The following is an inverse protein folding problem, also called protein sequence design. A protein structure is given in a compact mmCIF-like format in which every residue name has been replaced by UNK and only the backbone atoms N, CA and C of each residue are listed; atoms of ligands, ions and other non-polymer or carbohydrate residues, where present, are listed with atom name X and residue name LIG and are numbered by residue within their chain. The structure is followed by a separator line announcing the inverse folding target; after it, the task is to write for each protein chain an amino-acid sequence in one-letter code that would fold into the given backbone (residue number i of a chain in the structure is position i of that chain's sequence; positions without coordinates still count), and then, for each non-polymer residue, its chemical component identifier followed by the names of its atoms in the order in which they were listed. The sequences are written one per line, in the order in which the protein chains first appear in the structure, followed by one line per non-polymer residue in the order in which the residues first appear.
data_IF_176882718164
#
_entry.id   IF_176882718164
#
_cell.length_a   1.000
_cell.length_b   1.000
_cell.length_c   1.000
_cell.angle_alpha   90.00
_cell.angle_beta   90.00
_cell.angle_gamma   90.00
#
_symmetry.space_group_name_H-M   'P 1'
#
loop_
_entity.id
_entity.type
_entity.pdbx_description
1 polymer ?
#
# COMPACT_ATOMS: atom_id res chain seq x y z
N UNK A 1 -3.42 -5.43 -7.51
CA UNK A 1 -2.06 -6.06 -7.57
C UNK A 1 -2.33 -6.55 -8.89
N UNK A 2 -3.69 -6.72 -9.51
CA UNK A 2 -3.56 -7.97 -11.27
C UNK A 2 -3.26 -6.59 -12.25
N UNK A 3 -4.32 -5.41 -11.88
CA UNK A 3 -4.23 -4.33 -12.72
C UNK A 3 -2.88 -3.20 -13.19
N UNK A 4 -2.36 -3.09 -11.62
CA UNK A 4 -1.27 -2.58 -11.87
C UNK A 4 0.06 -3.47 -12.47
N UNK A 5 0.12 -5.25 -12.41
CA UNK A 5 0.79 -5.82 -12.81
C UNK A 5 0.22 -5.39 -14.33
N UNK A 6 -0.80 -5.49 -14.93
CA UNK A 6 -0.88 -5.37 -16.39
C UNK A 6 0.05 -4.02 -16.96
N UNK A 7 -0.40 -2.63 -16.23
CA UNK A 7 0.31 -1.70 -16.24
C UNK A 7 1.60 -1.93 -16.57
N UNK A 8 2.35 -2.35 -15.98
CA UNK A 8 3.77 -3.18 -16.45
C UNK A 8 3.95 -3.06 -17.75
N UNK A 9 3.29 -4.02 -18.51
CA UNK A 9 3.30 -4.45 -19.80
C UNK A 9 2.80 -3.50 -20.73
N UNK A 10 1.73 -2.58 -20.18
CA UNK A 10 1.70 -1.49 -20.92
C UNK A 10 2.05 -0.01 -21.36
N UNK A 11 2.98 0.30 -20.42
CA UNK A 11 3.86 1.51 -19.90
C UNK A 11 4.69 1.75 -21.03
N UNK A 12 4.71 2.58 -21.32
CA UNK A 12 5.74 3.17 -22.04
C UNK A 12 7.23 3.40 -21.01
N UNK A 13 8.19 3.00 -21.61
CA UNK A 13 9.51 3.55 -20.97
C UNK A 13 10.55 4.55 -21.98
N UNK A 14 11.22 4.94 -20.84
CA UNK A 14 11.62 6.53 -22.07
C UNK A 14 13.50 5.77 -21.82
N UNK A 15 13.38 4.96 -21.21
CA UNK A 15 14.83 4.04 -22.00
C UNK A 15 14.55 2.22 -21.40
N UNK A 16 15.69 1.63 -22.47
CA UNK A 16 15.52 0.43 -22.22
C UNK A 16 16.39 -0.28 -21.19
N UNK A 17 16.89 0.36 -19.89
CA UNK A 17 17.37 -0.07 -18.99
C UNK A 17 15.96 0.02 -17.89
N UNK A 18 15.13 0.70 -18.15
CA UNK A 18 14.25 1.07 -17.01
C UNK A 18 12.70 0.32 -17.81
N UNK A 19 13.13 -0.06 -18.58
CA UNK A 19 12.00 -1.32 -19.81
C UNK A 19 12.47 -2.48 -19.07
N UNK A 20 14.31 -3.07 -19.19
CA UNK A 20 14.64 -4.43 -18.72
C UNK A 20 14.20 -4.34 -17.17
N UNK A 21 14.66 -3.42 -16.48
CA UNK A 21 14.29 -3.75 -14.91
C UNK A 21 12.99 -3.98 -14.76
N UNK A 22 12.23 -3.17 -14.83
CA UNK A 22 10.80 -3.35 -14.64
C UNK A 22 9.82 -4.39 -15.36
N UNK A 23 10.42 -4.89 -16.65
CA UNK A 23 9.91 -6.45 -16.70
C UNK A 23 10.52 -7.40 -16.45
N UNK A 24 11.99 -7.34 -15.93
CA UNK A 24 12.68 -8.52 -14.97
C UNK A 24 12.22 -8.27 -13.41
N UNK A 25 11.96 -7.55 -12.65
CA UNK A 25 11.59 -7.63 -11.56
C UNK A 25 10.09 -7.80 -11.11
N UNK A 26 9.07 -6.77 -12.11
CA UNK A 26 7.45 -6.48 -11.77
C UNK A 26 7.67 -5.60 -10.69
N UNK A 27 8.18 -4.66 -10.21
CA UNK A 27 7.42 -4.03 -9.40
C UNK A 27 6.22 -3.15 -9.12
N UNK A 28 5.18 -3.67 -7.69
CA UNK A 28 3.65 -2.78 -7.78
C UNK A 28 4.15 -1.82 -6.77
N UNK A 29 3.70 -0.21 -6.23
CA UNK A 29 3.30 -0.13 -5.18
C UNK A 29 2.23 0.27 -4.98
N UNK A 30 1.73 -1.02 -4.03
CA UNK A 30 -0.15 -0.08 -3.35
C UNK A 30 0.06 0.25 -2.33
N UNK A 31 -0.49 1.61 -2.01
CA UNK A 31 -0.36 2.21 -1.06
C UNK A 31 -1.98 2.83 -0.81
N UNK A 32 -2.05 3.40 0.53
CA UNK A 32 -3.31 4.12 1.17
C UNK A 32 -3.30 5.56 1.33
N UNK A 33 -4.41 5.66 1.26
CA UNK A 33 -4.44 7.42 1.86
C UNK A 33 -6.30 7.78 2.19
N UNK A 34 -6.08 8.47 3.04
CA UNK A 34 -7.45 9.16 4.12
C UNK A 34 -7.32 7.60 5.14
N UNK A 35 -5.62 7.43 6.07
CA UNK A 35 -6.28 6.74 6.98
C UNK A 35 -6.56 7.33 8.27
N UNK A 36 -5.94 8.81 8.71
CA UNK A 36 -6.54 9.54 9.59
C UNK A 36 -8.03 10.15 9.74
N UNK A 37 -8.51 9.90 8.42
CA UNK A 37 -9.86 10.53 8.19
C UNK A 37 -11.06 8.79 8.33
N UNK A 38 -10.42 7.56 8.85
CA UNK A 38 -11.08 6.55 9.00
C UNK A 38 -11.00 6.46 10.25
N UNK A 39 -9.56 6.77 11.25
CA UNK A 39 -9.71 6.50 12.35
C UNK A 39 -10.68 7.80 13.27
N UNK A 40 -10.76 9.00 12.36
CA UNK A 40 -11.95 10.36 12.91
C UNK A 40 -13.29 9.54 12.78
N UNK A 41 -13.58 9.14 11.55
CA UNK A 41 -14.71 9.04 11.36
C UNK A 41 -15.39 7.65 12.44
N UNK A 42 -14.20 6.83 12.79
CA UNK A 42 -14.74 5.49 13.83
C UNK A 42 -14.31 6.36 15.61
N UNK A 43 -14.28 7.48 15.61
CA UNK A 43 -13.89 8.06 16.45
C UNK A 43 -13.13 7.73 17.93
N UNK A 44 -11.92 7.30 17.18
CA UNK A 44 -10.53 6.74 17.06
C UNK A 44 -9.32 8.18 16.80
N UNK A 45 -9.23 8.40 18.58
CA UNK A 45 -7.59 9.15 18.48
C UNK A 45 -6.66 8.26 17.71
N UNK A 46 -5.62 9.13 16.92
CA UNK A 46 -4.73 9.02 16.43
C UNK A 46 -3.36 7.88 16.51
N UNK A 47 -3.17 8.13 18.08
CA UNK A 47 -2.40 7.18 18.82
C UNK A 47 -2.85 6.48 19.68
N UNK A 48 -4.08 6.30 19.66
CA UNK A 48 -5.15 5.36 20.67
C UNK A 48 -4.57 4.08 20.41
N UNK A 49 -4.73 2.97 21.06
CA UNK A 49 -4.44 0.94 21.23
C UNK A 49 -5.42 1.08 20.02
N UNK A 50 -6.81 1.56 19.85
CA UNK A 50 -7.67 0.85 18.67
C UNK A 50 -7.25 1.61 17.32
N UNK A 51 -6.96 2.83 17.00
CA UNK A 51 -6.47 3.01 15.74
C UNK A 51 -5.15 2.32 15.60
N UNK A 52 -4.27 2.11 16.29
CA UNK A 52 -2.85 0.73 15.89
C UNK A 52 -3.71 -0.32 15.92
N UNK A 53 -4.74 -0.68 16.39
CA UNK A 53 -5.00 -2.50 15.88
C UNK A 53 -5.86 -2.30 14.70
N UNK A 54 -6.33 -0.74 14.86
CA UNK A 54 -6.93 -0.89 12.80
C UNK A 54 -6.33 -1.11 12.11
N UNK A 55 -4.92 -0.26 12.56
CA UNK A 55 -3.88 0.31 11.40
C UNK A 55 -3.70 -1.27 11.03
N UNK A 56 -2.69 -1.95 12.18
CA UNK A 56 -2.66 -3.06 11.99
C UNK A 56 -3.13 -4.46 10.90
N UNK A 57 -4.46 -4.29 11.27
CA UNK A 57 -5.35 -5.01 10.61
C UNK A 57 -5.79 -4.81 8.74
N UNK A 58 -5.45 -3.62 8.74
CA UNK A 58 -5.99 -3.02 7.41
C UNK A 58 -4.53 -3.17 6.63
N UNK A 59 -3.43 -3.12 6.79
CA UNK A 59 -2.35 -3.22 6.40
C UNK A 59 -2.00 -4.87 6.17
N UNK A 60 -2.56 -6.00 7.40
CA UNK A 60 -2.01 -7.26 7.15
C UNK A 60 -3.36 -7.71 6.15
N UNK A 61 -4.23 -7.20 6.15
CA UNK A 61 -5.16 -7.52 4.76
C UNK A 61 -4.47 -7.26 3.60
N UNK A 62 -4.09 -5.69 3.18
CA UNK A 62 -3.86 -5.20 2.46
C UNK A 62 -2.64 -6.03 1.65
N UNK A 63 -1.50 -6.46 2.66
CA UNK A 63 -0.61 -7.20 2.38
C UNK A 63 -1.16 -8.87 2.22
N UNK A 64 -1.72 -9.24 2.60
CA UNK A 64 -2.20 -10.59 2.73
C UNK A 64 -2.45 -10.90 0.88
N UNK A 65 -3.40 -9.90 0.99
CA UNK A 65 -4.39 -10.03 -0.72
C UNK A 65 -3.72 -9.59 -1.91
N UNK A 66 -2.47 -8.57 -1.75
CA UNK A 66 -1.70 -8.41 -2.66
C UNK A 66 -0.90 -9.37 -2.71
N UNK A 67 -0.30 -10.68 -2.17
CA UNK A 67 0.66 -11.79 -2.13
C UNK A 67 0.05 -12.78 -3.01
N UNK A 68 -1.51 -13.23 -1.69
CA UNK A 68 -2.52 -14.28 -2.65
C UNK A 68 -2.54 -13.38 -4.06
N UNK A 69 -2.79 -12.77 -4.25
CA UNK A 69 -3.38 -11.90 -5.71
C UNK A 69 -2.31 -12.51 -6.74
N UNK A 70 -0.81 -12.05 -6.26
CA UNK A 70 0.82 -12.07 -6.95
C UNK A 70 1.05 -13.26 -7.11
N UNK A 71 0.58 -14.03 -6.08
CA UNK A 71 1.09 -15.87 -6.55
C UNK A 71 -0.13 -16.33 -7.29
N UNK A 72 -1.54 -15.82 -7.46
CA UNK A 72 -1.89 -16.57 -8.38
C UNK A 72 -1.62 -15.65 -9.71
N UNK A 73 -1.11 -14.74 -10.28
CA UNK A 73 -0.77 -14.34 -11.59
C UNK A 73 0.74 -14.91 -11.48
N UNK A 74 1.82 -15.35 -10.80
CA UNK A 74 2.56 -16.05 -10.88
C UNK A 74 2.06 -18.16 -11.57
N UNK A 75 0.93 -18.30 -10.80
CA UNK A 75 0.88 -19.41 -11.53
C UNK A 75 -0.03 -19.48 -12.77
N UNK A 76 -0.73 -18.21 -13.36
CA UNK A 76 -0.77 -18.45 -14.68
C UNK A 76 0.45 -17.71 -15.35
N UNK A 77 1.17 -16.62 -15.36
CA UNK A 77 1.98 -16.09 -16.07
C UNK A 77 3.88 -16.16 -15.72
N UNK A 78 3.57 -17.26 -14.85
CA UNK A 78 4.83 -17.64 -14.19
C UNK A 78 5.77 -16.46 -13.51
N UNK A 79 6.89 -17.20 -12.14
CA UNK A 79 7.16 -15.61 -11.25
C UNK A 79 7.80 -14.51 -12.11
N UNK A 80 7.93 -13.54 -10.83
CA UNK A 80 9.16 -12.51 -12.09
C UNK A 80 10.27 -13.40 -12.01
N UNK A 81 11.14 -13.28 -13.09
CA UNK A 81 12.90 -13.70 -13.44
C UNK A 81 13.57 -13.85 -12.12
N UNK A 82 14.45 -12.89 -11.52
CA UNK A 82 14.35 -12.84 -9.86
C UNK A 82 13.99 -13.54 -8.46
N UNK A 83 12.91 -14.03 -8.62
CA UNK A 83 12.72 -14.50 -7.51
C UNK A 83 12.97 -15.74 -7.00
N UNK A 84 13.33 -16.64 -8.04
CA UNK A 84 14.21 -17.63 -7.51
C UNK A 84 15.91 -17.22 -6.87
N UNK A 85 15.83 -17.16 -5.10
CA UNK A 85 17.20 -16.62 -4.42
C UNK A 85 16.56 -15.85 -3.11
N UNK A 86 15.55 -15.23 -3.83
CA UNK A 86 14.68 -14.04 -2.56
C UNK A 86 14.36 -14.67 -1.66
N UNK A 87 14.03 -13.59 -0.72
CA UNK A 87 13.30 -13.59 0.63
C UNK A 87 12.06 -14.77 0.76
N UNK A 88 11.55 -14.42 -0.48
CA UNK A 88 9.86 -14.97 -0.26
C UNK A 88 10.19 -16.46 -0.84
N UNK A 89 11.27 -16.52 -1.67
CA UNK A 89 11.46 -17.63 -2.36
C UNK A 89 11.93 -19.18 -1.04
N UNK A 90 12.22 -18.58 -0.10
CA UNK A 90 12.53 -19.60 1.22
C UNK A 90 11.67 -19.26 2.38
N UNK A 91 10.23 -18.45 1.87
CA UNK A 91 8.85 -18.53 3.01
C UNK A 91 8.98 -17.32 3.82
N UNK A 92 10.23 -16.59 3.78
CA UNK A 92 10.41 -15.24 4.35
C UNK A 92 9.60 -13.97 3.73
N UNK A 93 8.54 -13.50 4.88
CA UNK A 93 8.14 -12.34 4.07
C UNK A 93 8.63 -10.87 5.23
N UNK A 94 8.38 -9.89 4.75
CA UNK A 94 8.46 -9.01 5.45
C UNK A 94 8.53 -8.38 6.87
N UNK A 95 7.51 -9.13 7.20
CA UNK A 95 7.07 -9.22 9.19
C UNK A 95 8.14 -10.08 9.45
N UNK A 96 8.46 -11.17 9.15
CA UNK A 96 9.77 -11.76 9.50
C UNK A 96 10.60 -11.47 9.87
N UNK A 97 11.12 -10.66 9.13
CA UNK A 97 12.49 -10.43 9.09
C UNK A 97 12.45 -9.24 10.19
N UNK A 98 11.34 -8.71 10.61
CA UNK A 98 11.21 -7.65 11.77
C UNK A 98 10.74 -9.01 13.38
N UNK A 99 10.31 -9.91 12.83
CA UNK A 99 10.29 -10.80 14.18
C UNK A 99 8.95 -10.77 14.66
N UNK A 100 7.85 -9.98 13.53
CA UNK A 100 6.56 -10.43 13.97
C UNK A 100 5.95 -10.84 13.76
N UNK A 101 5.25 -11.78 14.89
CA UNK A 101 4.23 -13.11 14.52
C UNK A 101 2.72 -12.09 13.21
N UNK A 102 2.98 -13.15 12.45
CA UNK A 102 1.88 -12.79 11.80
C UNK A 102 0.47 -13.99 11.94
N UNK A 103 -0.40 -13.80 11.27
CA UNK A 103 -1.54 -14.57 10.99
C UNK A 103 -1.59 -15.89 10.83
N UNK A 104 -1.74 -16.92 11.35
CA UNK A 104 -1.40 -18.30 10.79
C UNK A 104 -1.74 -18.39 9.40
N UNK A 105 -3.01 -17.59 8.65
CA UNK A 105 -3.01 -17.62 7.80
C UNK A 105 -2.31 -17.41 6.41
N UNK A 106 -0.92 -17.07 7.09
CA UNK A 106 -0.01 -16.40 6.13
C UNK A 106 1.11 -17.94 5.94
N UNK A 107 1.08 -18.94 6.93
CA UNK A 107 1.59 -19.34 6.72
C UNK A 107 1.26 -20.47 5.42
N UNK A 108 -0.12 -20.83 5.26
CA UNK A 108 -0.57 -21.37 3.87
C UNK A 108 -0.43 -21.01 2.77
N UNK A 109 -0.12 -19.61 2.67
CA UNK A 109 0.28 -18.64 1.70
C UNK A 109 1.90 -18.70 1.36
N UNK A 110 2.65 -18.65 2.39
CA UNK A 110 3.98 -19.14 2.32
C UNK A 110 4.57 -20.22 1.54
N UNK A 111 3.76 -21.83 1.84
CA UNK A 111 4.06 -22.57 1.12
C UNK A 111 3.26 -22.34 -0.12
N UNK A 112 2.48 -21.63 -0.48
CA UNK A 112 1.99 -21.55 -2.19
C UNK A 112 2.95 -20.42 -3.21
N UNK A 113 3.54 -19.71 -1.82
CA UNK A 113 4.35 -18.57 -2.71
C UNK A 113 5.94 -19.30 -2.99
N UNK A 114 6.45 -20.34 -2.14
CA UNK A 114 7.59 -21.37 -2.29
C UNK A 114 7.28 -21.71 -3.36
N UNK A 115 5.99 -22.52 -3.55
CA UNK A 115 5.65 -23.75 -4.56
C UNK A 115 5.50 -22.83 -6.17
N UNK A 116 5.14 -21.93 -5.83
CA UNK A 116 4.75 -21.47 -7.13
C UNK A 116 5.54 -19.75 -7.62
N UNK A 117 5.76 -18.89 -6.74
CA UNK A 117 6.62 -17.50 -6.35
C UNK A 117 5.50 -16.99 -6.50
N UNK A 118 6.66 -15.60 -6.82
CA UNK A 118 5.36 -14.23 -6.86
C UNK A 118 5.81 -13.26 -7.88
N UNK A 119 4.24 -13.39 -9.27
CA UNK A 119 4.77 -12.35 -10.60
C UNK A 119 5.23 -11.04 -10.10
N UNK A 120 5.26 -10.47 -8.97
CA UNK A 120 5.72 -9.05 -8.44
C UNK A 120 6.59 -9.06 -7.71
N UNK A 121 7.80 -8.28 -7.40
CA UNK A 121 9.12 -8.36 -6.59
C UNK A 121 8.58 -7.65 -5.13
N UNK A 122 7.94 -6.40 -5.25
CA UNK A 122 7.62 -5.29 -4.71
C UNK A 122 6.03 -5.33 -4.82
N UNK A 123 5.31 -5.05 -3.64
CA UNK A 123 4.01 -5.35 -3.69
C UNK A 123 3.08 -4.02 -2.69
N UNK A 124 3.63 -3.57 -1.66
CA UNK A 124 3.01 -2.32 -0.63
C UNK A 124 3.95 -1.35 -0.59
N UNK A 125 3.70 -0.52 -0.90
CA UNK A 125 4.17 0.58 -0.74
C UNK A 125 4.05 2.16 -0.72
N UNK A 126 3.54 2.34 0.69
CA UNK A 126 2.60 3.79 0.85
C UNK A 126 3.81 5.09 0.41
N UNK A 127 2.31 5.74 -0.57
CA UNK A 127 3.09 6.71 -1.20
C UNK A 127 2.59 8.12 -0.55
N UNK A 128 2.94 9.57 -0.46
CA UNK A 128 2.81 10.53 -0.05
C UNK A 128 1.47 10.84 -0.48
N UNK A 129 0.98 10.69 -1.93
CA UNK A 129 -0.61 11.09 -1.99
C UNK A 129 -0.89 12.19 -2.34
N UNK A 130 -0.19 13.19 -2.59
CA UNK A 130 -0.50 14.93 -1.92
C UNK A 130 -1.28 15.04 -2.53
N UNK A 131 -1.55 15.40 -4.30
CA UNK A 131 -2.48 15.51 -5.10
C UNK A 131 -4.17 14.35 -4.94
N UNK A 132 -3.25 13.62 -4.99
CA UNK A 132 -4.87 12.56 -4.76
C UNK A 132 -5.72 13.03 -3.87
N UNK A 133 -5.12 12.61 -2.61
CA UNK A 133 -5.62 13.15 -1.18
C UNK A 133 -6.50 14.63 -1.39
N UNK A 134 -6.06 15.42 -2.07
CA UNK A 134 -6.53 16.50 -2.18
C UNK A 134 -8.22 16.86 -3.12
N UNK A 135 -7.59 15.45 -4.51
CA UNK A 135 -8.75 15.34 -5.02
C UNK A 135 -9.61 14.76 -4.61
N UNK A 136 -9.28 13.83 -3.61
CA UNK A 136 -10.86 12.55 -3.30
C UNK A 136 -11.08 13.69 -1.96
N UNK A 137 -10.99 14.77 -1.35
CA UNK A 137 -10.98 15.47 -0.23
C UNK A 137 -10.47 14.17 0.72
N UNK A 138 -9.75 14.28 1.22
CA UNK A 138 -8.80 13.22 1.90
C UNK A 138 -7.23 13.68 2.80
N UNK A 139 -7.11 12.89 3.75
CA UNK A 139 -5.78 13.29 4.69
C UNK A 139 -4.79 12.75 3.49
N UNK A 140 -3.41 13.14 3.49
CA UNK A 140 -2.54 12.70 2.81
C UNK A 140 -2.26 11.00 3.35
N UNK A 141 -1.84 9.61 3.04
CA UNK A 141 -1.27 8.93 2.72
C UNK A 141 -1.86 7.95 4.22
N UNK A 142 -1.04 7.84 4.95
CA UNK A 142 -1.36 7.72 6.43
C UNK A 142 -1.08 8.60 7.40
N UNK A 143 -0.29 10.01 7.36
CA UNK A 143 0.01 10.92 8.10
C UNK A 143 -1.50 11.72 9.22
N UNK A 144 -1.32 12.27 9.65
CA UNK A 144 -2.29 12.25 11.57
C UNK A 144 -2.42 14.18 10.43
N UNK A 145 -3.62 14.22 10.81
CA UNK A 145 -4.20 15.88 10.72
C UNK A 145 -2.99 16.42 11.91
N UNK A 146 -2.36 17.14 10.86
CA UNK A 146 -1.17 18.25 11.70
C UNK A 146 -1.80 19.31 12.44
N UNK A 147 -2.87 20.16 11.88
CA UNK A 147 -3.83 20.89 12.30
C UNK A 147 -4.77 20.79 11.69
N UNK A 148 -6.45 21.89 12.47
CA UNK A 148 -7.37 21.74 12.01
C UNK A 148 -7.96 23.05 10.99
N UNK A 149 -7.19 23.74 11.04
CA UNK A 149 -7.52 24.93 10.08
C UNK A 149 -5.85 25.39 9.82
N UNK A 150 -6.34 25.45 8.30
CA UNK A 150 -4.74 25.96 7.42
C UNK A 150 -4.99 26.81 6.18
N UNK A 151 -3.79 28.19 5.54
CA UNK A 151 -4.57 28.06 4.49
C UNK A 151 -3.48 27.67 3.24
N UNK A 152 -4.15 27.12 2.30
CA UNK A 152 -3.56 26.51 0.94
C UNK A 152 -3.45 27.88 0.51
N UNK A 153 -2.01 27.49 -0.20
CA UNK A 153 -1.74 28.89 -1.03
C UNK A 153 -1.39 27.62 -2.39
N UNK A 154 -2.50 28.08 -3.70
CA UNK A 154 -2.08 27.86 -4.73
C UNK A 154 -2.21 28.70 -5.94
N UNK A 155 -1.64 28.28 -7.54
CA UNK A 155 -1.70 28.99 -8.47
C UNK A 155 -3.20 30.20 -8.38
N UNK A 156 -4.16 29.20 -8.32
CA UNK A 156 -5.40 29.85 -8.68
C UNK A 156 -6.07 30.68 -7.15
N UNK A 157 -5.08 30.91 -6.37
CA UNK A 157 -5.13 31.82 -5.11
C UNK A 157 -5.26 30.92 -3.70
N UNK A 158 -5.72 31.63 -2.51
CA UNK A 158 -5.51 31.55 -1.42
C UNK A 158 -6.81 30.73 -1.09
N UNK A 159 -6.98 29.65 -0.39
CA UNK A 159 -7.87 28.68 0.53
C UNK A 159 -7.97 28.54 1.77
N UNK A 160 -8.58 28.70 2.94
CA UNK A 160 -9.00 28.42 3.98
C UNK A 160 -9.38 26.82 4.02
N UNK A 161 -8.54 25.82 4.70
CA UNK A 161 -8.85 24.49 4.78
C UNK A 161 -9.31 24.19 6.47
N UNK A 162 -10.46 23.60 6.41
CA UNK A 162 -10.84 23.08 7.60
C UNK A 162 -11.37 21.10 7.85
N UNK A 163 -10.65 21.27 8.90
CA UNK A 163 -10.90 19.56 9.05
C UNK A 163 -12.26 19.53 9.38
N UNK A 164 -12.86 18.57 8.41
CA UNK A 164 -14.39 18.28 7.95
C UNK A 164 -14.52 17.63 9.05
N UNK A 165 -14.09 16.68 9.71
CA UNK A 165 -14.84 15.64 10.76
C UNK A 165 -14.80 16.93 12.29
N UNK A 166 -13.71 17.66 12.84
CA UNK A 166 -14.25 18.25 13.88
C UNK A 166 -15.50 18.87 13.51
N UNK A 167 -15.32 19.64 12.30
CA UNK A 167 -16.78 20.38 12.17
C UNK A 167 -18.17 19.48 12.01
N UNK A 168 -17.52 18.79 12.00
CA UNK A 168 -19.21 17.43 12.26
C UNK A 168 -19.52 17.76 13.84
N UNK A 169 -18.12 17.11 14.29
CA UNK A 169 -18.58 16.81 15.76
C UNK A 169 -18.60 18.11 16.61
N UNK A 170 -18.68 19.22 16.54
CA UNK A 170 -19.14 20.69 16.63
C UNK A 170 -20.56 21.04 16.70
N UNK A 171 -20.90 20.43 15.64
CA UNK A 171 -22.50 20.65 15.06
C UNK A 171 -23.58 19.94 16.15
#
# INVERSE_FOLDING_TARGET
TRNLNRVIDKNFYPTDAAQQSNLKHRPIAIGVQGLADVFQMMGLPFDSPGARELNKKIFEYIYFSALQESCILAKEDEPYETFKGSPASMGILQFDMWGVNSNPSFEALKQDIMTHGLRNSLLVAPMPTASTAQIMGNNEAFEPYTTNIYLRRTLAGEFVMVNKHLIKDLQ
#
